data_IF_024218572513
#
_entry.id   IF_024218572513
#
_cell.length_a   1.000
_cell.length_b   1.000
_cell.length_c   1.000
_cell.angle_alpha   90.00
_cell.angle_beta   90.00
_cell.angle_gamma   90.00
#
_symmetry.space_group_name_H-M   'P 1'
#
loop_
_entity.id
_entity.type
_entity.pdbx_description
1 polymer ?
#
# COMPACT_ATOMS: atom_id res chain seq x y z
N UNK A 1 -23.00 0.07 -14.72
CA UNK A 1 -22.80 0.20 -14.37
C UNK A 1 -21.68 1.01 -13.88
N UNK A 2 -21.71 1.16 -13.82
CA UNK A 2 -20.75 2.01 -13.65
C UNK A 2 -20.49 1.52 -12.64
N UNK A 3 -19.75 1.87 -11.70
CA UNK A 3 -18.90 1.92 -10.45
C UNK A 3 -18.55 3.19 -10.57
N UNK A 4 -18.68 3.66 -9.14
CA UNK A 4 -17.72 4.77 -8.93
C UNK A 4 -16.08 4.45 -9.38
N UNK A 5 -15.57 5.45 -10.15
CA UNK A 5 -13.99 5.49 -10.70
C UNK A 5 -13.65 5.57 -8.90
N UNK A 6 -13.92 6.22 -7.37
CA UNK A 6 -13.55 6.47 -6.83
C UNK A 6 -13.13 5.37 -6.14
N UNK A 7 -14.00 4.68 -5.96
CA UNK A 7 -13.96 3.26 -5.32
C UNK A 7 -12.80 1.94 -5.86
N UNK A 8 -12.98 1.94 -7.53
CA UNK A 8 -12.28 1.66 -7.79
C UNK A 8 -10.52 1.81 -8.01
N UNK A 9 -10.09 3.26 -7.78
CA UNK A 9 -9.20 3.99 -7.24
C UNK A 9 -8.46 3.15 -5.97
N UNK A 10 -9.77 3.23 -4.98
CA UNK A 10 -9.00 2.67 -3.65
C UNK A 10 -9.02 1.87 -3.55
N UNK A 11 -9.61 0.93 -3.88
CA UNK A 11 -9.07 -0.45 -3.88
C UNK A 11 -7.88 -1.30 -4.80
N UNK A 12 -7.39 -0.55 -6.07
CA UNK A 12 -6.37 -0.65 -6.69
C UNK A 12 -5.18 -0.14 -5.99
N UNK A 13 -5.23 1.16 -4.55
CA UNK A 13 -4.24 1.69 -4.11
C UNK A 13 -3.75 0.55 -3.28
N UNK A 14 -5.45 0.09 -2.65
CA UNK A 14 -4.86 -0.72 -1.17
C UNK A 14 -4.46 -1.98 -1.61
N UNK A 15 -4.70 -2.65 -2.87
CA UNK A 15 -4.06 -3.48 -3.10
C UNK A 15 -2.48 -3.88 -3.74
N UNK A 16 -2.40 -2.72 -4.38
CA UNK A 16 -0.89 -2.42 -4.43
C UNK A 16 -0.17 -2.22 -3.07
N UNK A 17 -0.52 -2.01 -2.50
CA UNK A 17 0.01 -1.49 -0.67
C UNK A 17 0.13 -2.97 -0.34
N UNK A 18 -0.75 -3.47 -0.14
CA UNK A 18 -1.21 -5.04 0.33
C UNK A 18 0.63 -5.71 -0.68
N UNK A 19 -0.11 -5.53 -1.43
CA UNK A 19 0.94 -6.45 -2.36
C UNK A 19 2.00 -6.07 -1.94
N UNK A 20 2.86 -4.66 -1.80
CA UNK A 20 4.17 -4.36 -1.63
C UNK A 20 4.36 -5.04 -0.40
N UNK A 21 3.67 -4.75 0.77
CA UNK A 21 3.86 -5.13 2.04
C UNK A 21 4.12 -6.83 1.92
N UNK A 22 3.42 -7.78 1.74
CA UNK A 22 3.96 -9.00 1.63
C UNK A 22 4.94 -9.40 0.68
N UNK A 23 5.17 -8.49 -0.12
CA UNK A 23 6.22 -9.08 -1.37
C UNK A 23 7.39 -8.50 -0.41
N UNK A 24 7.95 -7.59 0.54
CA UNK A 24 8.89 -6.88 0.78
C UNK A 24 9.18 -7.93 2.38
N UNK A 25 7.84 -8.36 2.97
CA UNK A 25 8.21 -9.20 4.41
C UNK A 25 8.63 -10.51 3.72
N UNK A 26 8.24 -11.00 2.41
CA UNK A 26 8.74 -11.93 2.29
C UNK A 26 10.03 -12.42 2.11
N UNK A 27 10.47 -11.07 1.16
CA UNK A 27 12.20 -10.59 0.83
C UNK A 27 13.12 -10.45 1.36
N UNK A 28 12.53 -9.12 2.26
CA UNK A 28 12.70 -9.04 3.79
C UNK A 28 13.12 -9.07 5.11
N UNK A 29 12.14 -9.93 5.53
CA UNK A 29 11.45 -10.44 6.85
C UNK A 29 10.96 -8.89 7.74
N UNK A 30 11.01 -9.17 9.00
CA UNK A 30 10.21 -8.46 9.58
C UNK A 30 11.55 -7.17 9.59
N UNK A 31 12.49 -7.25 9.74
CA UNK A 31 13.36 -6.40 9.81
C UNK A 31 13.66 -5.54 8.51
N UNK A 32 13.32 -5.84 7.73
CA UNK A 32 13.53 -4.88 6.62
C UNK A 32 11.85 -4.18 6.11
N UNK A 33 10.79 -4.61 6.94
CA UNK A 33 9.60 -3.97 6.61
C UNK A 33 9.69 -2.79 7.73
N UNK A 34 9.49 -1.73 6.80
CA UNK A 34 8.90 -0.40 6.77
C UNK A 34 8.07 0.34 6.31
N UNK A 35 7.26 1.14 6.87
CA UNK A 35 6.23 2.51 5.83
C UNK A 35 6.94 2.67 4.78
N UNK A 36 8.02 3.50 5.12
CA UNK A 36 8.42 3.81 3.77
C UNK A 36 8.66 3.04 2.71
N UNK A 37 9.39 2.03 3.02
CA UNK A 37 9.50 0.93 2.11
C UNK A 37 8.08 0.43 1.40
N UNK A 38 7.66 -0.17 1.65
CA UNK A 38 5.89 -0.44 1.31
C UNK A 38 5.68 0.86 0.39
N UNK A 39 5.44 1.73 0.81
CA UNK A 39 4.89 3.04 0.23
C UNK A 39 5.43 3.32 -0.76
N UNK A 40 6.88 3.14 -0.89
CA UNK A 40 7.66 3.01 -2.35
C UNK A 40 8.00 2.09 -3.09
N UNK A 41 7.56 0.80 -2.79
CA UNK A 41 7.43 -0.24 -3.22
C UNK A 41 5.64 -0.09 -3.64
N UNK A 42 4.51 -0.05 -3.46
CA UNK A 42 3.65 0.57 -4.12
C UNK A 42 3.19 1.27 -5.03
N UNK A 43 4.10 2.65 -4.98
CA UNK A 43 4.44 3.93 -6.11
C UNK A 43 3.65 4.77 -5.26
N UNK A 44 3.27 4.78 -4.20
CA UNK A 44 2.38 6.40 -3.44
C UNK A 44 3.23 6.35 -2.26
N UNK A 45 2.65 7.70 -1.98
CA UNK A 45 3.50 8.71 -1.45
C UNK A 45 2.95 8.08 0.45
N UNK A 46 4.13 8.61 0.93
CA UNK A 46 4.14 8.25 2.37
C UNK A 46 2.15 8.47 3.19
N UNK A 47 2.03 10.15 2.92
CA UNK A 47 0.72 10.41 2.91
C UNK A 47 -0.07 9.68 2.11
N UNK A 48 -0.51 9.33 0.83
CA UNK A 48 -1.28 8.45 0.76
C UNK A 48 -1.42 7.05 1.45
N UNK A 49 -0.32 6.83 1.70
CA UNK A 49 -0.62 5.59 2.18
C UNK A 49 -0.97 5.78 3.66
N UNK A 50 -0.87 6.27 4.50
CA UNK A 50 -1.49 7.02 5.59
C UNK A 50 -2.67 7.83 5.57
N UNK A 51 -3.51 7.16 4.64
CA UNK A 51 -4.95 7.79 4.01
C UNK A 51 -5.86 6.42 4.54
N UNK A 52 -4.92 5.31 4.41
CA UNK A 52 -5.73 4.09 3.88
C UNK A 52 -5.37 3.66 5.14
N UNK A 53 -4.37 3.64 5.51
CA UNK A 53 -3.66 2.78 7.05
C UNK A 53 -2.98 3.93 7.68
N UNK A 54 -4.04 4.28 8.47
CA UNK A 54 -3.68 5.12 9.00
C UNK A 54 -3.25 4.65 10.67
N UNK A 55 -2.86 4.23 11.38
CA UNK A 55 -2.52 3.69 12.46
C UNK A 55 -1.29 3.93 12.77
N UNK A 56 -1.13 3.85 13.27
CA UNK A 56 -0.79 4.08 14.40
C UNK A 56 -0.18 3.12 14.76
#
# INVERSE_FOLDING_TARGET
>A
MRKAPRQARSKAMVDAIVEAAARILGQQGWAGFTTNKVAEAAGVSIGSYYQYFPDK
#
